data_IF_635070823619
#
_entry.id   IF_635070823619
#
_cell.length_a   1.000
_cell.length_b   1.000
_cell.length_c   1.000
_cell.angle_alpha   90.00
_cell.angle_beta   90.00
_cell.angle_gamma   90.00
#
_symmetry.space_group_name_H-M   'P 1'
#
loop_
_entity.id
_entity.type
_entity.pdbx_description
1 polymer ?
#
# COMPACT_ATOMS: atom_id res chain seq x y z
N UNK A 1 1.80 13.28 12.74
CA UNK A 1 0.72 12.94 11.57
C UNK A 1 -0.30 12.34 11.78
N UNK A 2 -1.44 13.24 11.48
CA UNK A 2 -2.61 12.87 11.75
C UNK A 2 -2.98 11.35 11.79
N UNK A 3 -4.00 10.56 12.87
CA UNK A 3 -4.91 9.29 12.67
C UNK A 3 -5.31 9.33 11.57
N UNK A 4 -5.36 7.76 11.25
CA UNK A 4 -6.41 7.92 9.77
C UNK A 4 -8.05 8.32 10.40
N UNK A 5 -8.51 8.71 8.90
CA UNK A 5 -9.58 8.92 9.26
C UNK A 5 -10.99 8.07 8.93
N UNK A 6 -12.25 7.91 9.41
CA UNK A 6 -12.98 6.90 9.22
C UNK A 6 -13.19 6.52 7.52
N UNK A 7 -13.26 7.21 6.84
CA UNK A 7 -12.99 6.91 5.31
C UNK A 7 -11.55 6.21 5.36
N UNK A 8 -10.73 6.51 5.53
CA UNK A 8 -9.17 6.13 5.05
C UNK A 8 -9.04 4.34 5.92
N UNK A 9 -9.72 4.60 7.34
CA UNK A 9 -9.60 3.13 8.07
C UNK A 9 -10.92 2.04 7.12
N UNK A 10 -11.87 2.52 6.47
CA UNK A 10 -12.42 1.70 5.61
C UNK A 10 -12.09 1.14 4.22
N UNK A 11 -10.97 2.08 4.04
CA UNK A 11 -10.75 1.74 2.46
C UNK A 11 -9.29 0.55 3.00
N UNK A 12 -8.83 0.98 4.07
CA UNK A 12 -7.59 -0.02 4.69
C UNK A 12 -8.43 -1.51 4.96
N UNK A 13 -9.48 -1.51 4.90
CA UNK A 13 -10.02 -2.63 5.58
C UNK A 13 -10.35 -3.61 4.41
N UNK A 14 -10.48 -2.77 3.06
CA UNK A 14 -11.17 -3.25 2.12
C UNK A 14 -9.61 -4.14 1.35
N UNK A 15 -8.51 -2.94 1.68
CA UNK A 15 -7.23 -3.49 1.26
C UNK A 15 -6.86 -4.84 1.42
N UNK A 16 -7.36 -4.98 3.26
CA UNK A 16 -6.98 -6.22 3.73
C UNK A 16 -7.61 -7.35 3.10
N UNK A 17 -8.98 -7.42 3.17
CA UNK A 17 -10.17 -8.19 2.92
C UNK A 17 -9.97 -8.62 0.96
N UNK A 18 -9.71 -7.57 0.04
CA UNK A 18 -9.19 -7.62 -1.00
C UNK A 18 -7.98 -9.03 -1.10
N UNK A 19 -7.10 -8.67 -0.30
CA UNK A 19 -5.59 -9.23 -0.40
C UNK A 19 -6.38 -11.23 0.14
N UNK A 20 -7.04 -11.02 1.44
CA UNK A 20 -7.22 -12.50 1.51
C UNK A 20 -8.17 -13.12 0.26
N UNK A 21 -8.72 -12.08 -0.06
CA UNK A 21 -9.84 -12.95 -1.48
C UNK A 21 -8.74 -13.65 -2.60
N UNK A 22 -7.62 -12.49 -3.19
CA UNK A 22 -7.07 -12.67 -4.18
C UNK A 22 -5.83 -13.27 -4.08
N UNK A 23 -5.27 -13.37 -3.18
CA UNK A 23 -4.06 -13.74 -2.70
C UNK A 23 -4.04 -15.30 -2.05
N UNK A 24 -4.02 -16.13 -2.25
CA UNK A 24 -4.13 -17.47 -2.17
C UNK A 24 -2.84 -18.48 -1.81
N UNK A 25 -1.77 -18.22 -2.08
CA UNK A 25 -0.81 -18.59 -1.88
C UNK A 25 0.00 -18.41 -0.56
N UNK A 26 0.63 -19.01 -0.04
CA UNK A 26 1.42 -18.80 1.31
C UNK A 26 2.39 -17.88 1.20
N UNK A 27 3.45 -18.45 0.24
CA UNK A 27 4.67 -17.35 -0.23
C UNK A 27 4.34 -16.92 -1.49
N UNK A 28 4.72 -15.14 -1.69
CA UNK A 28 4.29 -14.64 -2.89
C UNK A 28 5.26 -13.07 -2.43
N UNK A 29 5.71 -12.84 -3.98
CA UNK A 29 7.04 -11.82 -3.49
C UNK A 29 6.21 -10.50 -3.33
N UNK A 30 6.33 -9.28 -2.80
CA UNK A 30 5.68 -8.48 -2.12
C UNK A 30 5.13 -7.26 -3.34
N UNK A 31 4.32 -6.98 -3.47
CA UNK A 31 3.18 -6.06 -4.53
C UNK A 31 2.75 -4.38 -3.88
N UNK A 32 3.39 -4.00 -5.00
CA UNK A 32 2.74 -2.11 -4.41
C UNK A 32 1.80 -2.20 -5.04
N UNK A 33 0.64 -1.56 -4.26
CA UNK A 33 -0.56 -0.92 -4.97
C UNK A 33 -0.98 0.18 -4.58
N UNK A 34 -0.97 1.36 -5.76
CA UNK A 34 -1.58 2.59 -5.38
C UNK A 34 -2.96 2.63 -6.28
N UNK A 35 -3.64 3.61 -5.51
CA UNK A 35 -4.87 4.08 -5.70
C UNK A 35 -6.19 3.66 -4.73
N UNK A 36 -6.83 3.38 -4.87
CA UNK A 36 -8.20 3.53 -3.93
C UNK A 36 -8.63 1.66 -3.95
N UNK A 37 -8.46 1.22 -2.93
CA UNK A 37 -8.95 0.00 -2.69
C UNK A 37 -10.57 -0.24 -3.10
N UNK A 38 -11.19 -1.11 -3.39
CA UNK A 38 -12.49 -1.15 -4.49
C UNK A 38 -12.95 -0.73 -5.43
N UNK A 39 -11.84 0.39 -5.70
CA UNK A 39 -11.93 1.25 -7.11
C UNK A 39 -10.94 1.50 -7.63
N UNK A 40 -10.56 2.41 -8.61
CA UNK A 40 -9.28 2.50 -9.63
C UNK A 40 -7.64 1.70 -8.43
N UNK A 41 -7.14 1.04 -9.10
CA UNK A 41 -5.53 0.82 -8.53
C UNK A 41 -5.11 0.22 -9.16
N UNK A 42 -3.76 0.24 -9.57
CA UNK A 42 -2.72 -0.73 -10.04
C UNK A 42 -1.75 -1.33 -9.23
N UNK A 43 -1.27 -2.22 -9.77
CA UNK A 43 -0.30 -2.70 -9.10
C UNK A 43 1.24 -3.12 -9.55
N UNK A 44 2.34 -3.18 -9.10
CA UNK A 44 3.33 -2.84 -9.26
C UNK A 44 4.27 -4.23 -8.53
N UNK A 45 4.22 -5.12 -9.33
CA UNK A 45 4.41 -6.77 -8.80
C UNK A 45 6.36 -6.82 -9.53
N UNK A 46 6.67 -7.72 -8.61
CA UNK A 46 7.99 -7.78 -8.88
C UNK A 46 8.56 -8.44 -9.92
N UNK A 47 8.41 -8.21 -11.38
CA UNK A 47 8.83 -9.30 -12.14
C UNK A 47 10.11 -8.73 -13.14
N UNK A 48 10.88 -7.90 -12.17
CA UNK A 48 12.33 -7.57 -12.57
C UNK A 48 13.53 -8.41 -11.79
N UNK A 49 14.47 -8.85 -12.17
CA UNK A 49 15.46 -9.46 -11.93
C UNK A 49 16.48 -8.77 -11.76
N UNK A 50 16.58 -8.41 -10.18
CA UNK A 50 17.70 -6.86 -10.20
C UNK A 50 17.22 -5.77 -8.95
N UNK A 51 18.21 -5.15 -8.61
CA UNK A 51 17.53 -4.04 -7.90
C UNK A 51 17.11 -2.95 -8.70
N UNK A 52 15.73 -2.44 -8.44
CA UNK A 52 15.05 -1.39 -8.64
C UNK A 52 15.77 0.15 -8.11
N UNK A 53 16.10 1.19 -8.91
CA UNK A 53 17.20 1.94 -8.48
C UNK A 53 15.80 2.92 -7.98
N UNK A 54 16.02 3.96 -6.65
CA UNK A 54 14.62 4.84 -5.93
C UNK A 54 14.53 5.82 -7.17
N UNK A 55 14.82 6.57 -7.80
CA UNK A 55 14.10 7.54 -8.62
C UNK A 55 12.97 6.94 -10.04
N UNK A 56 13.81 5.21 -10.37
CA UNK A 56 12.67 4.43 -11.24
C UNK A 56 11.55 4.22 -9.82
N UNK A 57 11.77 3.45 -8.95
CA UNK A 57 10.86 3.35 -8.11
C UNK A 57 9.49 4.58 -7.69
N UNK A 58 10.22 5.71 -7.65
CA UNK A 58 9.50 7.02 -7.33
C UNK A 58 8.68 7.66 -8.38
N UNK A 59 9.24 7.20 -9.73
CA UNK A 59 8.61 7.16 -10.93
C UNK A 59 7.40 6.99 -11.34
N UNK A 60 8.02 5.44 -10.77
CA UNK A 60 6.75 4.98 -11.12
C UNK A 60 5.45 4.94 -9.84
N UNK A 61 5.66 5.10 -8.82
CA UNK A 61 4.55 5.61 -8.19
C UNK A 61 3.85 6.75 -8.40
N UNK A 62 4.38 7.80 -9.01
CA UNK A 62 4.13 9.59 -9.48
C UNK A 62 3.55 9.16 -10.29
N UNK A 63 3.10 7.96 -11.63
CA UNK A 63 2.83 7.68 -12.74
C UNK A 63 1.59 6.78 -12.23
N UNK A 64 1.56 6.22 -11.51
CA UNK A 64 0.57 5.17 -10.84
C UNK A 64 -0.89 6.44 -10.20
N UNK A 65 0.17 6.87 -9.09
CA UNK A 65 -0.56 8.28 -8.83
C UNK A 65 -1.59 8.98 -9.21
N UNK A 66 -1.04 9.32 -10.71
CA UNK A 66 -1.73 10.09 -11.39
C UNK A 66 -2.51 9.38 -12.35
N UNK A 67 -2.12 8.30 -12.48
CA UNK A 67 -3.37 7.54 -13.07
C UNK A 67 -4.85 6.91 -12.10
N UNK A 68 -4.48 7.02 -11.14
CA UNK A 68 -5.76 6.78 -10.13
C UNK A 68 -6.48 7.81 -9.29
N UNK A 69 -5.69 8.74 -9.44
CA UNK A 69 -6.41 9.93 -8.66
C UNK A 69 -7.73 10.16 -9.59
N UNK A 70 -8.53 10.50 -7.81
CA UNK A 70 -10.03 11.16 -8.39
C UNK A 70 -10.22 12.84 -7.63
N UNK A 71 -11.40 13.55 -7.95
CA UNK A 71 -11.73 14.32 -7.22
C UNK A 71 -12.25 14.17 -5.85
N UNK A 72 -12.37 12.84 -5.25
CA UNK A 72 -12.88 12.52 -4.29
C UNK A 72 -12.25 12.21 -3.29
N UNK A 73 -11.30 11.66 -3.37
CA UNK A 73 -9.97 10.62 -2.83
C UNK A 73 -9.00 10.53 -3.36
N UNK A 74 -8.24 10.91 -2.39
CA UNK A 74 -6.28 10.80 -2.74
C UNK A 74 -6.52 8.88 -2.55
N UNK A 75 -5.46 8.91 -3.52
CA UNK A 75 -4.89 7.32 -3.94
C UNK A 75 -4.08 6.93 -2.40
N UNK A 76 -4.35 6.19 -2.19
CA UNK A 76 -3.64 5.38 -1.04
C UNK A 76 -2.20 4.10 -1.91
N UNK A 77 -1.28 4.08 -0.82
CA UNK A 77 -0.24 3.04 -1.66
C UNK A 77 -0.04 1.98 -0.17
N UNK A 78 -0.52 1.08 -0.83
CA UNK A 78 -0.49 -0.37 -0.07
C UNK A 78 0.82 -1.13 -0.28
N UNK A 79 1.63 -1.85 0.21
CA UNK A 79 2.29 -2.99 -0.17
C UNK A 79 1.96 -4.03 0.62
N UNK A 80 1.63 -5.24 -0.52
CA UNK A 80 0.96 -6.84 0.40
C UNK A 80 1.97 -7.34 0.16
N UNK A 81 2.17 -8.22 1.48
CA UNK A 81 3.52 -9.30 1.46
C UNK A 81 3.16 -10.24 2.67
N UNK A 82 3.83 -11.15 2.62
CA UNK A 82 4.33 -12.25 3.87
C UNK A 82 4.93 -11.74 5.01
N UNK A 83 5.18 -12.53 6.20
CA UNK A 83 5.73 -11.91 7.43
C UNK A 83 4.80 -10.96 8.36
N UNK A 84 5.50 -11.03 9.45
CA UNK A 84 5.01 -9.61 10.86
C UNK A 84 5.47 -8.46 10.29
N UNK A 85 4.63 -8.08 10.53
CA UNK A 85 4.66 -6.41 11.00
C UNK A 85 5.90 -5.19 11.61
N UNK A 86 7.39 -5.98 10.97
CA UNK A 86 8.75 -5.72 11.47
C UNK A 86 8.91 -5.27 9.72
N UNK A 87 9.39 -3.80 9.82
CA UNK A 87 10.32 -2.94 8.64
C UNK A 87 11.03 -3.93 8.39
N UNK A 88 10.92 -4.72 6.92
CA UNK A 88 11.85 -4.78 5.93
C UNK A 88 12.32 -4.42 4.84
N UNK A 89 13.16 -4.68 4.43
CA UNK A 89 13.90 -3.85 2.59
C UNK A 89 13.05 -2.85 1.93
N UNK A 90 12.29 -3.86 2.11
CA UNK A 90 10.76 -3.28 0.79
C UNK A 90 10.14 -2.30 0.94
N UNK A 91 9.62 -2.72 2.34
CA UNK A 91 8.87 -1.65 3.07
C UNK A 91 9.53 -0.39 3.06
N UNK A 92 10.95 -0.20 3.81
CA UNK A 92 11.60 0.75 3.16
C UNK A 92 11.51 1.54 1.73
N UNK A 93 12.25 0.88 1.16
CA UNK A 93 12.39 0.93 -0.24
C UNK A 93 11.35 1.68 -0.81
N UNK A 94 10.26 1.24 -0.76
CA UNK A 94 8.77 1.52 -1.41
C UNK A 94 8.03 3.21 -0.70
N UNK A 95 8.27 2.81 0.95
CA UNK A 95 7.84 4.07 1.85
C UNK A 95 9.06 5.18 1.06
N UNK A 96 10.40 5.12 1.29
CA UNK A 96 11.16 6.26 0.34
C UNK A 96 10.36 6.57 -0.58
N UNK A 97 10.41 5.77 -1.60
CA UNK A 97 10.30 6.27 -3.41
C UNK A 97 8.69 7.07 -3.23
N UNK A 98 7.24 6.10 -2.60
CA UNK A 98 6.24 6.99 -2.51
C UNK A 98 6.04 8.68 -1.59
N UNK A 99 7.29 8.07 -0.43
CA UNK A 99 7.11 9.82 0.10
C UNK A 99 7.81 11.04 -0.95
N UNK A 100 8.47 10.50 -1.32
CA UNK A 100 9.04 11.34 -2.80
C UNK A 100 8.25 11.86 -3.65
N UNK A 101 7.29 10.54 -4.58
CA UNK A 101 6.54 10.85 -5.38
C UNK A 101 4.96 11.99 -4.81
N UNK A 102 4.98 11.42 -4.01
CA UNK A 102 3.56 12.30 -3.02
C UNK A 102 4.08 13.60 -2.50
N UNK A 103 5.31 14.03 -2.03
CA UNK A 103 5.41 15.22 -1.67
C UNK A 103 6.04 16.12 -3.03
N UNK A 104 6.33 15.68 -4.01
CA UNK A 104 6.81 16.32 -5.07
C UNK A 104 4.84 16.65 -6.22
N UNK A 105 4.03 15.78 -5.94
CA UNK A 105 2.73 15.98 -6.03
C UNK A 105 1.85 16.85 -5.70
N UNK A 106 2.68 17.58 -4.10
CA UNK A 106 1.43 18.00 -2.87
C UNK A 106 0.84 17.32 -2.12
N UNK A 107 0.64 15.79 -2.32
CA UNK A 107 -0.54 15.13 -2.02
C UNK A 107 -0.36 14.49 -0.78
N UNK A 108 -0.83 14.72 0.46
CA UNK A 108 -0.34 13.60 1.57
C UNK A 108 -0.82 12.01 1.21
N UNK A 109 0.38 11.34 1.96
CA UNK A 109 0.80 9.91 1.61
C UNK A 109 0.27 9.37 2.85
N UNK A 110 -0.62 8.25 2.20
CA UNK A 110 -1.38 7.15 3.30
C UNK A 110 -0.56 6.00 2.95
N UNK A 111 0.10 4.86 3.42
CA UNK A 111 0.78 4.25 3.18
C UNK A 111 0.99 3.30 3.95
N UNK A 112 0.96 1.73 4.06
CA UNK A 112 0.41 0.65 5.11
C UNK A 112 1.16 -0.40 4.61
N UNK A 113 1.49 -1.69 4.98
CA UNK A 113 1.93 -2.91 4.63
C UNK A 113 0.74 -3.66 4.92
N UNK A 114 0.29 -4.61 4.57
CA UNK A 114 -0.76 -5.26 4.46
C UNK A 114 -0.10 -6.84 4.23
N UNK A 115 -0.88 -7.39 4.72
CA UNK A 115 -0.98 -9.13 5.39
C UNK A 115 -2.12 -9.74 5.25
N UNK A 116 -2.44 -11.18 5.53
CA UNK A 116 -3.52 -11.75 5.52
C UNK A 116 -3.82 -11.36 7.05
N UNK A 117 -3.50 -11.07 7.70
CA UNK A 117 -3.19 -10.37 9.44
C UNK A 117 -4.06 -8.97 9.55
N UNK A 118 -4.03 -8.11 8.29
CA UNK A 118 -4.47 -6.90 9.01
C UNK A 118 -3.39 -5.54 7.75
N UNK A 119 -3.56 -4.48 8.24
CA UNK A 119 -2.79 -3.49 8.17
C UNK A 119 -1.70 -2.71 9.05
N UNK A 120 -0.74 -2.00 8.77
CA UNK A 120 0.20 -1.63 9.70
C UNK A 120 0.80 -0.32 8.84
N UNK A 121 0.99 0.18 9.28
CA UNK A 121 1.57 2.21 8.82
C UNK A 121 3.24 2.01 9.57
N UNK A 122 4.29 1.95 9.18
CA UNK A 122 5.66 1.67 9.84
C UNK A 122 5.94 2.93 10.16
N UNK A 123 5.02 4.14 9.88
CA UNK A 123 5.81 5.59 9.88
C UNK A 123 5.33 5.71 11.16
N UNK A 124 4.19 5.70 11.09
CA UNK A 124 2.80 6.29 12.57
C UNK A 124 2.76 4.75 13.83
N UNK A 125 3.47 3.85 13.64
CA UNK A 125 3.24 2.73 14.25
C UNK A 125 1.93 2.15 14.18
N UNK A 126 0.33 2.50 13.55
CA UNK A 126 -0.67 2.76 13.59
C UNK A 126 -1.20 1.60 13.06
N UNK A 127 -2.22 -0.02 13.39
CA UNK A 127 -2.39 -0.94 13.20
C UNK A 127 -3.20 -1.27 13.04
N UNK A 128 -3.86 -2.46 12.63
CA UNK A 128 -5.22 -3.22 12.71
C UNK A 128 -4.95 -4.47 12.04
N UNK A 129 -5.24 -5.30 13.37
CA UNK A 129 -5.57 -7.03 12.85
C UNK A 129 -6.63 -7.77 13.37
N UNK A 130 -7.02 -8.76 12.33
CA UNK A 130 -8.73 -9.41 12.36
C UNK A 130 -7.60 -10.80 12.52
N UNK A 131 -8.59 -11.40 13.42
CA UNK A 131 -8.47 -12.70 13.15
C UNK A 131 -9.69 -13.50 12.34
N UNK A 132 -11.08 -12.55 12.12
CA UNK A 132 -11.64 -12.72 11.32
C UNK A 132 -12.72 -11.61 10.63
N UNK A 133 -12.02 -12.00 9.35
CA UNK A 133 -12.20 -10.69 8.63
C UNK A 133 -13.70 -10.77 7.77
N UNK A 134 -15.17 -10.47 7.66
CA UNK A 134 -15.98 -10.77 7.04
C UNK A 134 -16.25 -9.72 5.68
N UNK A 135 -16.57 -10.25 4.91
CA UNK A 135 -17.34 -9.28 3.60
C UNK A 135 -18.93 -8.56 3.68
N UNK A 136 -18.23 -7.29 4.21
CA UNK A 136 -19.96 -6.44 4.50
C UNK A 136 -19.94 -5.37 3.62
#
# INVERSE_FOLDING_TARGET
MSPPNRQTLALLRRAVLEHRVTERRKMFAPVLHVGIPGGPTLALDHRYDGPIEHGLRADLVAACLRATSTTAIEPLVWLTRTGDFVLEDADAAWMSAAGSAYAEAGVPLTMVVVTRRGWWDPRSGARREWKRLRHR
#
